data_IF_922705799582
#
_entry.id   IF_922705799582
#
_cell.length_a   1.000
_cell.length_b   1.000
_cell.length_c   1.000
_cell.angle_alpha   90.00
_cell.angle_beta   90.00
_cell.angle_gamma   90.00
#
_symmetry.space_group_name_H-M   'P 1'
#
loop_
_entity.id
_entity.type
_entity.pdbx_description
1 polymer ?
#
# COMPACT_ATOMS: atom_id res chain seq x y z
N UNK A 1 3.05 -94.78 8.56
CA UNK A 1 1.91 -95.77 7.97
C UNK A 1 1.18 -94.45 7.16
N UNK A 2 1.49 -95.56 5.98
CA UNK A 2 -0.38 -95.60 5.09
C UNK A 2 -1.00 -94.56 4.81
N UNK A 3 -1.21 -93.46 3.38
CA UNK A 3 -1.89 -94.19 2.91
C UNK A 3 -3.65 -93.09 2.62
N UNK A 4 -3.69 -92.67 1.61
CA UNK A 4 -3.98 -93.03 -0.05
C UNK A 4 -5.30 -92.12 -0.44
N UNK A 5 -4.43 -91.13 -1.50
CA UNK A 5 -5.59 -91.45 -2.82
C UNK A 5 -7.12 -90.68 -2.42
N UNK A 6 -7.50 -89.91 -3.61
CA UNK A 6 -8.08 -90.15 -5.10
C UNK A 6 -8.54 -89.03 -4.90
N UNK A 7 -8.54 -88.57 -6.57
CA UNK A 7 -10.15 -88.20 -7.35
C UNK A 7 -9.87 -86.25 -7.27
N UNK A 8 -9.76 -86.02 -7.91
CA UNK A 8 -9.90 -85.48 -9.42
C UNK A 8 -11.51 -84.86 -9.85
N UNK A 9 -11.52 -83.77 -9.91
CA UNK A 9 -12.80 -83.36 -11.17
C UNK A 9 -12.15 -81.55 -11.60
N UNK A 10 -12.32 -82.03 -12.89
CA UNK A 10 -12.17 -81.01 -13.56
C UNK A 10 -13.27 -79.47 -13.04
N UNK A 11 -12.50 -78.40 -13.41
CA UNK A 11 -13.19 -77.43 -13.57
C UNK A 11 -12.47 -75.90 -14.36
N UNK A 12 -13.71 -75.96 -14.86
CA UNK A 12 -13.22 -74.71 -15.82
C UNK A 12 -12.82 -73.71 -15.92
N UNK A 13 -11.61 -73.22 -16.52
CA UNK A 13 -11.04 -71.67 -16.12
C UNK A 13 -12.09 -70.52 -17.69
N UNK A 14 -13.25 -70.05 -16.82
CA UNK A 14 -13.89 -68.99 -17.51
C UNK A 14 -12.83 -68.14 -17.36
N UNK A 15 -12.01 -67.95 -18.23
CA UNK A 15 -10.90 -66.43 -18.90
C UNK A 15 -12.11 -65.63 -19.02
N UNK A 16 -12.27 -64.50 -17.86
CA UNK A 16 -13.23 -63.53 -18.18
C UNK A 16 -12.13 -62.53 -18.57
N UNK A 17 -11.90 -61.92 -20.13
CA UNK A 17 -11.09 -61.13 -20.57
C UNK A 17 -11.60 -59.70 -20.52
N UNK A 18 -10.96 -59.08 -19.16
CA UNK A 18 -11.19 -57.60 -18.71
C UNK A 18 -11.04 -56.96 -20.15
N UNK A 19 -12.08 -56.61 -20.55
CA UNK A 19 -11.63 -55.10 -21.89
C UNK A 19 -11.06 -53.85 -21.33
N UNK A 20 -10.06 -53.79 -20.79
CA UNK A 20 -9.30 -52.50 -21.05
C UNK A 20 -9.68 -50.93 -21.74
N UNK A 21 -10.94 -50.81 -21.80
CA UNK A 21 -11.34 -49.62 -22.78
C UNK A 21 -9.82 -48.37 -22.36
N UNK A 22 -9.52 -47.86 -23.04
CA UNK A 22 -8.54 -47.03 -22.56
C UNK A 22 -9.33 -45.74 -22.53
N UNK A 23 -9.62 -45.10 -21.09
CA UNK A 23 -10.42 -43.74 -21.00
C UNK A 23 -9.35 -42.52 -21.63
N UNK A 24 -9.81 -42.24 -22.66
CA UNK A 24 -9.07 -41.69 -23.49
C UNK A 24 -9.35 -39.66 -22.49
N UNK A 25 -8.52 -39.14 -22.29
CA UNK A 25 -8.93 -37.99 -21.88
C UNK A 25 -9.70 -37.41 -22.87
N UNK A 26 -10.86 -36.94 -22.62
CA UNK A 26 -11.75 -35.44 -22.66
C UNK A 26 -10.76 -34.54 -23.03
N UNK A 27 -10.51 -34.37 -23.94
CA UNK A 27 -10.31 -33.32 -24.65
C UNK A 27 -11.48 -32.32 -24.35
N UNK A 28 -10.99 -31.58 -23.36
CA UNK A 28 -12.07 -30.18 -22.80
C UNK A 28 -11.60 -29.29 -24.58
N UNK A 29 -12.88 -29.30 -25.14
CA UNK A 29 -13.03 -28.83 -26.34
C UNK A 29 -12.25 -26.93 -26.01
N UNK A 30 -11.43 -26.56 -26.53
CA UNK A 30 -10.99 -25.66 -26.13
C UNK A 30 -11.27 -24.47 -26.98
N UNK A 31 -11.86 -23.48 -26.37
CA UNK A 31 -13.00 -22.53 -27.03
C UNK A 31 -12.23 -21.68 -28.06
N UNK A 32 -13.25 -21.69 -28.83
CA UNK A 32 -12.21 -21.11 -30.67
C UNK A 32 -11.83 -19.68 -29.77
N UNK A 33 -10.80 -19.74 -30.35
CA UNK A 33 -10.22 -17.97 -30.28
C UNK A 33 -10.92 -16.90 -30.30
N UNK A 34 -11.10 -15.95 -29.63
CA UNK A 34 -11.26 -14.49 -30.04
C UNK A 34 -11.19 -14.23 -31.46
N UNK A 35 -10.06 -13.97 -31.70
CA UNK A 35 -9.00 -13.97 -32.78
C UNK A 35 -7.92 -14.96 -33.03
N UNK A 36 -7.32 -14.64 -34.32
CA UNK A 36 -6.01 -15.19 -34.63
C UNK A 36 -5.19 -13.94 -35.27
N UNK A 37 -3.93 -13.46 -34.55
CA UNK A 37 -3.19 -12.86 -35.26
C UNK A 37 -1.18 -13.38 -36.00
N UNK A 38 -1.23 -13.08 -36.69
CA UNK A 38 -0.37 -14.29 -37.32
C UNK A 38 0.30 -15.11 -36.77
N UNK A 39 -0.88 -16.15 -36.78
CA UNK A 39 -0.78 -17.32 -35.80
C UNK A 39 -0.84 -17.65 -34.48
N UNK A 40 -0.74 -16.21 -34.36
CA UNK A 40 -1.10 -16.45 -32.41
C UNK A 40 -2.29 -16.13 -31.89
N UNK A 41 -3.02 -17.03 -31.45
CA UNK A 41 -4.22 -16.98 -30.59
C UNK A 41 -5.03 -16.26 -29.37
N UNK A 42 -5.83 -15.71 -30.21
CA UNK A 42 -6.28 -14.26 -28.87
C UNK A 42 -7.29 -15.00 -27.98
N UNK A 43 -7.10 -15.88 -26.69
CA UNK A 43 -8.53 -16.47 -25.83
C UNK A 43 -9.62 -15.73 -25.86
N UNK A 44 -10.85 -16.30 -26.23
CA UNK A 44 -11.76 -16.05 -26.14
C UNK A 44 -12.31 -15.61 -24.61
N UNK A 45 -12.31 -16.36 -23.25
CA UNK A 45 -12.37 -16.12 -22.33
C UNK A 45 -11.40 -14.57 -21.57
N UNK A 46 -10.43 -13.99 -22.56
CA UNK A 46 -10.24 -12.57 -22.07
C UNK A 46 -11.87 -11.57 -21.89
N UNK A 47 -11.97 -11.59 -23.74
CA UNK A 47 -12.72 -11.08 -24.04
C UNK A 47 -13.87 -11.39 -22.58
N UNK A 48 -14.18 -11.87 -22.28
CA UNK A 48 -15.68 -12.06 -21.53
C UNK A 48 -15.45 -11.74 -19.85
N UNK A 49 -14.05 -12.07 -19.64
CA UNK A 49 -13.59 -11.22 -18.29
C UNK A 49 -13.72 -9.83 -18.31
N UNK A 50 -12.99 -9.61 -19.42
CA UNK A 50 -13.19 -8.36 -19.98
C UNK A 50 -14.18 -7.29 -20.04
N UNK A 51 -15.55 -7.86 -20.45
CA UNK A 51 -16.52 -7.71 -20.33
C UNK A 51 -17.24 -7.59 -18.92
N UNK A 52 -16.65 -8.59 -18.16
CA UNK A 52 -17.71 -8.61 -16.90
C UNK A 52 -16.67 -7.52 -15.89
N UNK A 53 -15.69 -7.09 -15.75
CA UNK A 53 -15.14 -6.06 -15.39
C UNK A 53 -15.65 -4.79 -15.59
N UNK A 54 -15.90 -4.19 -16.76
CA UNK A 54 -16.57 -3.09 -17.62
C UNK A 54 -17.65 -2.93 -16.82
N UNK A 55 -18.62 -4.26 -17.12
CA UNK A 55 -19.90 -4.39 -16.14
C UNK A 55 -20.01 -4.11 -15.13
N UNK A 56 -19.16 -4.48 -14.23
CA UNK A 56 -18.68 -4.06 -12.77
C UNK A 56 -18.87 -2.65 -12.50
N UNK A 57 -18.50 -2.04 -13.08
CA UNK A 57 -17.83 -0.42 -13.26
C UNK A 57 -19.26 0.25 -13.80
N UNK A 58 -20.86 -0.51 -14.15
CA UNK A 58 -21.32 0.33 -14.66
C UNK A 58 -21.44 0.41 -16.15
N UNK A 59 -21.19 -0.64 -17.29
CA UNK A 59 -21.17 -0.71 -18.62
C UNK A 59 -21.79 -1.50 -18.84
N UNK A 60 -22.73 -1.12 -19.90
CA UNK A 60 -23.71 -2.10 -20.49
C UNK A 60 -22.84 -3.30 -21.33
N UNK A 61 -23.26 -4.74 -21.00
CA UNK A 61 -22.61 -5.49 -22.03
C UNK A 61 -23.41 -5.34 -23.27
N UNK A 62 -22.92 -4.96 -24.45
CA UNK A 62 -23.51 -4.91 -25.82
C UNK A 62 -22.62 -5.28 -26.77
N UNK A 63 -23.21 -5.59 -27.99
CA UNK A 63 -22.58 -5.91 -29.03
C UNK A 63 -21.31 -5.56 -29.92
N UNK A 64 -21.41 -3.89 -29.26
CA UNK A 64 -20.54 -2.71 -29.60
C UNK A 64 -19.44 -2.72 -28.48
N UNK A 65 -19.32 -2.58 -27.31
CA UNK A 65 -18.45 -3.34 -26.14
C UNK A 65 -17.57 -4.27 -26.71
N UNK A 66 -18.55 -5.32 -26.92
CA UNK A 66 -17.83 -6.92 -27.35
C UNK A 66 -16.75 -6.38 -28.47
N UNK A 67 -17.57 -5.94 -29.67
CA UNK A 67 -16.51 -5.11 -31.14
C UNK A 67 -14.96 -4.82 -30.69
N UNK A 68 -15.34 -3.28 -30.17
CA UNK A 68 -14.55 -2.63 -29.64
C UNK A 68 -13.49 -3.40 -28.80
N UNK A 69 -14.09 -3.95 -27.91
CA UNK A 69 -12.60 -4.83 -27.06
C UNK A 69 -11.79 -6.12 -27.78
N UNK A 70 -12.59 -6.69 -28.99
CA UNK A 70 -11.99 -7.30 -29.67
C UNK A 70 -10.70 -6.86 -30.68
N UNK A 71 -11.50 -5.84 -31.16
CA UNK A 71 -10.51 -4.47 -31.95
C UNK A 71 -9.35 -4.43 -31.29
N UNK A 72 -9.61 -3.75 -30.05
CA UNK A 72 -8.31 -3.51 -28.85
C UNK A 72 -7.53 -4.95 -28.60
N UNK A 73 -8.25 -5.57 -28.72
CA UNK A 73 -6.89 -7.32 -28.22
C UNK A 73 -6.23 -7.39 -29.54
N UNK A 74 -6.99 -7.38 -30.85
CA UNK A 74 -6.09 -7.51 -32.22
C UNK A 74 -4.80 -6.51 -32.26
N UNK A 75 -5.09 -4.94 -32.06
CA UNK A 75 -4.28 -3.93 -31.57
C UNK A 75 -3.24 -4.59 -30.96
N UNK A 76 -3.53 -4.71 -29.83
CA UNK A 76 -2.47 -5.08 -28.61
C UNK A 76 -1.55 -6.10 -28.84
N UNK A 77 -2.62 -7.24 -29.59
CA UNK A 77 -1.25 -8.38 -30.00
C UNK A 77 -0.57 -7.64 -31.30
N UNK A 78 -0.91 -7.40 -32.05
CA UNK A 78 -0.14 -6.69 -33.46
C UNK A 78 1.01 -5.98 -32.71
N UNK A 79 1.00 -5.16 -31.99
CA UNK A 79 1.81 -3.93 -31.60
C UNK A 79 2.72 -5.09 -30.53
N UNK A 80 2.43 -5.72 -29.67
CA UNK A 80 3.26 -6.67 -29.28
C UNK A 80 4.31 -7.48 -29.82
N UNK A 81 3.99 -8.09 -31.14
CA UNK A 81 4.53 -8.93 -31.85
C UNK A 81 5.73 -7.91 -32.69
N UNK A 82 5.00 -6.63 -32.79
CA UNK A 82 6.33 -5.69 -33.50
C UNK A 82 7.14 -5.41 -32.55
N UNK A 83 7.01 -5.15 -31.35
CA UNK A 83 8.06 -4.93 -30.02
C UNK A 83 8.94 -6.12 -30.42
N UNK A 84 8.61 -7.45 -30.04
CA UNK A 84 9.11 -8.49 -30.06
C UNK A 84 10.35 -8.43 -31.21
N UNK A 85 9.74 -8.21 -32.47
CA UNK A 85 10.29 -8.39 -33.46
C UNK A 85 11.16 -7.55 -33.30
N UNK A 86 11.65 -6.49 -32.75
CA UNK A 86 12.56 -5.38 -32.56
C UNK A 86 13.10 -5.82 -31.75
N UNK A 87 13.28 -6.84 -30.55
CA UNK A 87 13.96 -7.16 -29.63
C UNK A 87 13.73 -6.13 -28.12
N UNK A 88 12.48 -5.46 -27.92
CA UNK A 88 12.41 -4.38 -27.12
C UNK A 88 12.40 -5.62 -25.87
N UNK A 89 11.84 -6.51 -25.75
CA UNK A 89 11.40 -7.39 -24.77
C UNK A 89 13.11 -7.84 -23.94
N UNK A 90 13.95 -8.23 -24.84
CA UNK A 90 15.22 -8.85 -24.58
C UNK A 90 16.43 -7.44 -23.92
N UNK A 91 15.50 -6.36 -24.38
CA UNK A 91 16.25 -5.20 -23.29
C UNK A 91 16.65 -5.59 -21.76
N UNK A 92 17.81 -5.44 -21.05
CA UNK A 92 18.01 -5.56 -19.68
C UNK A 92 17.06 -4.87 -19.39
N UNK A 93 17.16 -3.47 -19.27
CA UNK A 93 15.43 -2.66 -18.64
C UNK A 93 14.17 -2.95 -18.57
N UNK A 94 14.16 -3.91 -19.92
CA UNK A 94 12.59 -3.92 -19.62
C UNK A 94 12.47 -6.17 -19.21
N UNK A 95 13.50 -6.61 -19.28
CA UNK A 95 13.32 -7.55 -18.06
C UNK A 95 13.22 -7.34 -17.13
N UNK A 96 14.31 -6.71 -16.27
CA UNK A 96 14.11 -5.69 -15.19
C UNK A 96 12.66 -5.87 -14.52
N UNK A 97 11.58 -4.66 -15.53
CA UNK A 97 10.90 -4.23 -15.67
C UNK A 97 9.80 -5.45 -15.17
N UNK A 98 9.49 -6.22 -16.14
CA UNK A 98 8.91 -7.10 -16.46
C UNK A 98 9.28 -8.12 -14.90
N UNK A 99 10.32 -8.49 -14.06
CA UNK A 99 10.31 -9.28 -13.71
C UNK A 99 10.03 -8.15 -12.02
N UNK A 100 10.10 -7.14 -11.95
CA UNK A 100 9.40 -6.06 -11.05
C UNK A 100 8.01 -6.24 -10.68
N UNK A 101 7.50 -5.98 -12.01
CA UNK A 101 5.56 -6.07 -12.22
C UNK A 101 5.37 -7.40 -11.69
N UNK A 102 5.98 -8.62 -12.26
CA UNK A 102 5.79 -9.88 -11.99
C UNK A 102 5.72 -10.53 -10.56
N UNK A 103 6.89 -9.39 -9.22
CA UNK A 103 7.08 -10.10 -8.33
C UNK A 103 5.67 -9.13 -7.26
N UNK A 104 5.35 -7.77 -7.40
CA UNK A 104 4.23 -6.92 -6.99
C UNK A 104 3.00 -6.89 -7.56
N UNK A 105 2.52 -7.93 -8.55
CA UNK A 105 1.78 -8.70 -8.79
C UNK A 105 1.57 -9.81 -7.76
N UNK A 106 2.19 -10.47 -7.67
CA UNK A 106 2.36 -12.01 -6.64
C UNK A 106 2.14 -11.52 -5.37
N UNK A 107 2.93 -10.09 -4.82
CA UNK A 107 3.02 -9.76 -3.68
C UNK A 107 1.60 -9.37 -3.50
N UNK A 108 0.84 -8.25 -4.00
CA UNK A 108 -0.56 -8.01 -4.21
C UNK A 108 -1.26 -9.61 -3.93
N UNK A 109 -1.35 -10.02 -4.79
CA UNK A 109 -2.01 -11.45 -4.64
C UNK A 109 -1.60 -12.63 -3.34
N UNK A 110 -0.90 -12.51 -2.91
CA UNK A 110 -0.54 -13.00 -1.47
C UNK A 110 -1.39 -12.22 -0.42
N UNK A 111 -1.05 -10.46 -0.49
CA UNK A 111 -1.56 -9.88 0.40
C UNK A 111 -3.40 -10.37 1.12
N UNK A 112 -4.32 -10.29 -0.86
CA UNK A 112 -5.14 -10.24 -0.97
C UNK A 112 -5.55 -11.74 -0.47
N UNK A 113 -4.88 -13.05 -0.37
CA UNK A 113 -5.40 -14.13 -0.33
C UNK A 113 -5.39 -14.55 1.78
N UNK A 114 -4.26 -13.77 2.13
CA UNK A 114 -4.39 -13.82 3.49
C UNK A 114 -5.14 -12.84 4.07
N UNK A 115 -5.93 -11.38 3.28
CA UNK A 115 -7.05 -10.93 3.80
C UNK A 115 -7.91 -11.93 3.63
N UNK A 116 -8.11 -12.49 2.90
CA UNK A 116 -9.38 -13.18 2.33
C UNK A 116 -9.58 -14.27 3.76
N UNK A 117 -8.45 -14.97 3.55
CA UNK A 117 -8.40 -16.15 4.37
C UNK A 117 -8.78 -15.76 6.21
N UNK A 118 -8.28 -14.35 6.19
CA UNK A 118 -8.19 -13.71 7.77
C UNK A 118 -8.94 -12.25 7.26
N UNK A 119 -10.09 -12.74 7.30
CA UNK A 119 -10.59 -10.70 6.80
C UNK A 119 -10.32 -10.08 8.60
N UNK A 120 -9.87 -8.81 8.48
CA UNK A 120 -9.59 -7.56 9.63
C UNK A 120 -10.88 -7.90 10.23
N UNK A 121 -11.26 -7.82 11.60
CA UNK A 121 -12.38 -7.80 12.45
C UNK A 121 -12.58 -6.58 12.95
N UNK A 122 -13.59 -6.16 13.44
CA UNK A 122 -13.83 -4.87 14.11
C UNK A 122 -13.03 -5.29 15.62
N UNK A 123 -12.78 -6.00 16.34
CA UNK A 123 -12.49 -6.62 17.86
C UNK A 123 -10.72 -6.27 17.24
N UNK A 124 -10.29 -6.36 16.46
CA UNK A 124 -8.75 -6.06 16.26
C UNK A 124 -8.47 -4.94 15.88
N UNK A 125 -9.23 -4.31 15.10
CA UNK A 125 -9.05 -2.96 15.23
C UNK A 125 -9.42 -2.10 16.81
N UNK A 126 -10.29 -2.36 16.91
CA UNK A 126 -10.90 -1.92 18.50
C UNK A 126 -9.71 -1.78 19.28
N UNK A 127 -8.97 -3.08 19.28
CA UNK A 127 -7.66 -3.73 20.10
C UNK A 127 -6.90 -2.72 19.72
N UNK A 128 -6.12 -2.65 18.71
CA UNK A 128 -5.26 -1.96 18.29
C UNK A 128 -5.61 -0.38 18.40
N UNK A 129 -6.76 0.25 18.46
CA UNK A 129 -7.35 1.69 19.01
C UNK A 129 -6.45 1.52 20.32
N UNK A 130 -7.48 0.48 21.10
CA UNK A 130 -6.86 0.27 22.65
C UNK A 130 -5.51 0.72 23.18
N UNK A 131 -4.50 -0.59 22.49
CA UNK A 131 -3.26 -0.35 22.20
C UNK A 131 -2.56 1.00 22.03
N UNK A 132 -3.11 2.17 21.12
CA UNK A 132 -2.56 2.98 20.59
C UNK A 132 -3.12 4.10 21.77
N UNK A 133 -4.24 4.01 22.24
CA UNK A 133 -4.72 5.35 23.53
C UNK A 133 -3.98 4.94 24.34
N UNK A 134 -3.63 3.42 24.88
CA UNK A 134 -3.06 3.05 25.96
C UNK A 134 -1.43 3.63 25.96
N UNK A 135 -0.35 3.77 24.97
CA UNK A 135 0.62 4.10 24.16
C UNK A 135 1.03 5.40 24.66
N UNK A 136 -0.24 6.32 24.02
CA UNK A 136 -0.21 7.83 24.17
C UNK A 136 -0.72 8.20 25.61
N UNK A 137 -1.25 7.49 26.55
CA UNK A 137 -1.47 7.91 27.62
C UNK A 137 -0.61 7.38 28.48
N UNK A 138 0.51 6.56 28.21
CA UNK A 138 1.41 6.15 29.04
C UNK A 138 2.82 7.67 29.02
N UNK A 139 2.81 8.30 27.82
CA UNK A 139 3.38 9.54 27.63
C UNK A 139 3.02 10.71 28.73
N UNK A 140 1.87 10.78 29.56
CA UNK A 140 1.35 11.56 30.74
C UNK A 140 0.38 12.31 30.12
N UNK A 141 0.01 13.43 30.18
CA UNK A 141 -1.39 14.53 29.84
C UNK A 141 -0.64 15.09 28.37
N UNK A 142 -1.17 14.69 27.15
CA UNK A 142 -0.49 15.37 25.98
C UNK A 142 -1.29 16.41 25.90
N UNK A 143 -0.21 17.37 25.30
CA UNK A 143 -0.72 18.83 24.73
C UNK A 143 -0.58 19.27 23.58
N UNK A 144 -1.75 19.75 22.55
CA UNK A 144 -1.08 20.15 21.54
C UNK A 144 -0.93 21.55 21.71
N UNK A 145 -0.06 21.77 20.54
CA UNK A 145 0.50 23.35 20.30
C UNK A 145 0.16 24.48 19.04
N UNK A 146 -0.83 25.19 19.27
CA UNK A 146 -0.56 26.01 18.03
C UNK A 146 0.68 26.87 18.03
N UNK A 147 1.14 26.43 17.20
CA UNK A 147 2.61 27.22 16.60
C UNK A 147 2.24 27.77 15.39
N UNK A 148 3.11 29.11 15.18
CA UNK A 148 3.57 29.77 14.20
C UNK A 148 5.34 29.87 14.02
N UNK A 149 5.55 29.66 12.40
CA UNK A 149 7.03 29.45 12.54
C UNK A 149 7.44 30.47 11.35
N UNK A 150 8.58 31.14 11.26
CA UNK A 150 9.38 31.88 10.53
C UNK A 150 10.69 31.61 10.05
N UNK A 151 11.44 30.89 8.80
CA UNK A 151 12.10 30.15 8.60
C UNK A 151 13.03 31.01 7.94
N UNK A 152 14.35 30.83 8.01
CA UNK A 152 15.13 31.80 6.93
C UNK A 152 16.40 31.24 6.84
N UNK A 153 17.52 31.49 5.86
CA UNK A 153 18.26 30.77 5.49
C UNK A 153 19.79 31.05 6.35
N UNK A 154 19.83 32.13 7.22
CA UNK A 154 20.94 32.70 7.79
C UNK A 154 20.35 32.67 9.20
N UNK A 155 21.34 32.77 10.44
CA UNK A 155 21.05 32.89 11.72
C UNK A 155 20.84 34.97 12.15
N UNK A 156 21.86 35.50 11.72
CA UNK A 156 21.72 36.72 11.20
C UNK A 156 20.55 37.12 10.83
N UNK A 157 19.88 36.71 9.71
CA UNK A 157 18.57 37.02 9.22
C UNK A 157 17.17 36.60 10.78
N UNK A 158 17.57 35.40 11.26
CA UNK A 158 16.40 35.07 12.04
C UNK A 158 17.10 35.96 13.88
N UNK A 159 18.09 36.00 13.98
CA UNK A 159 18.33 37.44 14.80
C UNK A 159 17.53 38.39 15.11
N UNK A 160 17.38 39.00 13.35
CA UNK A 160 17.15 40.38 13.16
C UNK A 160 15.47 40.00 13.03
N UNK A 161 14.73 39.24 12.43
CA UNK A 161 13.97 38.97 13.13
C UNK A 161 13.11 39.12 14.49
N UNK A 162 13.94 38.18 15.51
CA UNK A 162 13.80 38.44 17.06
C UNK A 162 14.00 39.84 17.76
N UNK A 163 14.85 40.58 17.04
CA UNK A 163 15.23 42.19 17.23
C UNK A 163 13.79 42.98 16.77
N UNK A 164 13.15 42.88 15.23
CA UNK A 164 11.92 43.21 15.21
C UNK A 164 10.64 43.04 15.98
N UNK A 165 10.36 41.53 16.24
CA UNK A 165 9.10 41.32 17.48
C UNK A 165 9.49 41.88 18.46
N UNK A 166 10.62 41.88 19.15
CA UNK A 166 11.05 42.60 20.62
C UNK A 166 10.95 43.86 20.77
N UNK A 167 10.44 44.92 18.92
CA UNK A 167 9.91 45.87 18.90
C UNK A 167 8.84 46.27 18.39
N UNK A 168 8.15 45.07 18.88
CA UNK A 168 6.49 45.22 18.91
C UNK A 168 6.18 44.81 17.25
N UNK A 169 7.08 44.39 16.33
CA UNK A 169 6.30 44.44 15.02
C UNK A 169 5.67 43.13 14.82
N UNK A 170 4.56 42.98 13.91
CA UNK A 170 3.73 41.45 14.24
C UNK A 170 4.53 39.97 13.80
N UNK A 171 4.42 39.40 14.27
CA UNK A 171 4.88 37.62 13.52
C UNK A 171 4.50 37.49 12.24
N UNK A 172 2.95 37.30 12.06
CA UNK A 172 2.16 37.57 11.05
C UNK A 172 3.36 38.05 9.76
N UNK A 173 3.20 39.86 10.27
CA UNK A 173 3.65 40.48 8.97
C UNK A 173 5.15 40.44 8.53
N UNK A 174 5.92 39.54 9.85
CA UNK A 174 7.35 39.40 9.39
C UNK A 174 7.57 37.75 8.70
N UNK A 175 6.45 36.90 9.50
CA UNK A 175 6.25 35.66 8.12
C UNK A 175 5.77 35.86 6.93
N UNK A 176 4.91 36.84 6.69
CA UNK A 176 4.93 37.11 5.21
C UNK A 176 5.81 37.74 4.22
N UNK A 177 6.58 38.77 5.01
CA UNK A 177 7.71 39.20 4.16
C UNK A 177 8.96 38.67 4.70
N UNK A 178 9.23 37.70 5.12
CA UNK A 178 10.61 37.08 5.48
C UNK A 178 11.17 35.55 5.42
N UNK A 179 9.56 34.78 5.50
CA UNK A 179 9.97 33.64 5.60
C UNK A 179 9.86 32.78 4.20
N UNK A 180 11.12 31.70 4.21
CA UNK A 180 10.65 30.67 3.57
C UNK A 180 9.98 29.87 3.38
N UNK A 181 9.25 29.86 4.34
CA UNK A 181 8.11 28.36 4.60
C UNK A 181 6.70 28.93 3.92
N UNK A 182 6.22 27.87 3.53
CA UNK A 182 5.24 27.90 2.57
C UNK A 182 3.44 28.42 3.59
N UNK A 183 3.74 28.22 4.52
CA UNK A 183 3.01 28.81 5.73
C UNK A 183 3.35 30.16 5.79
N UNK A 184 4.12 31.20 5.34
CA UNK A 184 4.03 32.57 5.13
C UNK A 184 3.06 32.97 5.08
N UNK A 185 2.03 32.19 3.70
CA UNK A 185 1.06 33.20 2.91
C UNK A 185 0.08 33.65 4.58
N UNK A 186 -0.14 32.21 5.19
CA UNK A 186 -0.67 32.36 6.37
C UNK A 186 -0.77 32.64 7.68
N UNK A 187 0.69 33.63 7.48
CA UNK A 187 1.20 34.36 8.86
C UNK A 187 2.37 33.39 9.25
N UNK A 188 2.51 32.51 8.70
CA UNK A 188 3.54 31.47 9.78
C UNK A 188 2.71 30.71 10.31
N UNK A 189 1.67 30.31 10.40
CA UNK A 189 0.53 29.45 11.41
C UNK A 189 0.59 27.87 10.26
N UNK A 190 1.09 27.11 11.50
CA UNK A 190 0.84 25.61 11.24
C UNK A 190 0.03 25.21 11.88
N UNK A 191 -0.71 25.97 12.66
CA UNK A 191 -1.91 24.94 13.05
C UNK A 191 -1.56 24.08 14.72
N UNK A 192 -2.59 23.39 14.73
CA UNK A 192 -2.33 22.21 16.66
C UNK A 192 -1.57 21.60 16.30
N UNK A 193 -0.24 20.89 17.00
CA UNK A 193 0.86 20.12 16.27
C UNK A 193 1.21 19.32 17.83
N UNK A 194 1.54 18.64 17.99
CA UNK A 194 1.72 17.18 19.00
C UNK A 194 3.17 17.56 18.97
N UNK A 195 4.50 17.48 19.94
CA UNK A 195 5.12 17.56 20.50
C UNK A 195 5.91 16.44 19.18
N UNK A 196 5.32 15.16 18.62
CA UNK A 196 5.92 14.21 18.16
C UNK A 196 5.92 14.77 16.87
N UNK A 197 4.89 15.19 16.40
CA UNK A 197 4.72 15.65 15.04
C UNK A 197 5.51 17.16 14.37
N UNK A 198 6.55 17.58 15.63
CA UNK A 198 7.57 18.69 15.36
C UNK A 198 9.09 18.08 15.15
N UNK A 199 10.11 18.75 14.46
CA UNK A 199 11.44 18.56 14.22
C UNK A 199 11.87 18.18 16.05
N UNK A 200 13.15 17.72 17.12
CA UNK A 200 13.50 17.10 18.53
C UNK A 200 13.95 19.08 18.78
N UNK A 201 14.48 19.43 17.69
CA UNK A 201 14.68 20.65 17.69
C UNK A 201 14.12 21.92 18.68
N UNK A 202 12.43 21.58 17.50
CA UNK A 202 11.34 22.63 17.80
C UNK A 202 10.68 22.53 18.74
N UNK A 203 10.65 20.81 18.92
CA UNK A 203 9.35 20.42 19.76
C UNK A 203 10.17 20.96 21.27
N UNK A 204 11.61 20.70 21.60
CA UNK A 204 12.47 20.85 23.12
C UNK A 204 12.08 22.32 23.44
N UNK A 205 11.74 23.33 22.28
CA UNK A 205 11.82 24.69 22.24
C UNK A 205 10.05 25.02 22.85
N UNK A 206 9.31 24.80 21.92
CA UNK A 206 7.74 24.98 21.90
C UNK A 206 7.78 24.30 23.43
N UNK A 207 7.28 22.82 23.76
CA UNK A 207 6.99 22.65 24.56
C UNK A 207 7.56 23.39 26.24
N UNK A 208 8.29 24.23 26.11
CA UNK A 208 8.65 25.05 27.20
C UNK A 208 8.09 26.31 27.17
N UNK A 209 7.78 26.99 26.52
CA UNK A 209 7.18 28.47 25.66
C UNK A 209 5.76 28.47 26.40
N UNK A 210 5.93 29.95 26.65
CA UNK A 210 4.38 29.71 27.65
C UNK A 210 3.65 30.24 26.27
N UNK A 211 2.16 30.40 26.08
CA UNK A 211 1.28 31.06 25.37
C UNK A 211 1.43 32.27 24.76
N UNK A 212 1.49 32.52 23.57
CA UNK A 212 1.64 33.75 23.23
C UNK A 212 3.28 34.64 23.25
N UNK A 213 4.16 33.12 23.42
CA UNK A 213 5.64 33.90 23.64
C UNK A 213 5.96 33.01 22.21
N UNK A 214 7.57 33.94 21.84
CA UNK A 214 8.25 33.41 21.14
C UNK A 214 9.59 32.78 21.36
N UNK A 215 9.92 31.59 20.96
CA UNK A 215 11.81 31.31 20.66
C UNK A 215 12.46 32.39 21.00
N UNK A 216 13.32 31.88 22.15
CA UNK A 216 14.14 33.07 22.60
C UNK A 216 15.12 33.46 21.95
N UNK A 217 15.62 32.46 21.12
CA UNK A 217 16.73 32.53 20.40
C UNK A 217 16.50 31.46 18.89
N UNK A 218 16.98 31.99 17.94
CA UNK A 218 16.96 31.02 16.35
C UNK A 218 17.36 29.50 16.60
N UNK A 219 16.53 28.38 15.89
CA UNK A 219 16.62 26.70 16.53
C UNK A 219 16.99 26.59 14.68
N UNK A 220 18.16 26.41 15.06
CA UNK A 220 18.49 25.28 13.36
C UNK A 220 17.96 23.92 13.16
N UNK A 221 17.68 23.74 12.45
CA UNK A 221 17.17 22.24 11.55
C UNK A 221 17.62 22.42 10.15
N UNK A 222 18.80 21.55 10.28
CA UNK A 222 19.07 21.21 9.14
C UNK A 222 20.17 22.73 8.21
N UNK A 223 19.89 22.79 6.99
CA UNK A 223 20.25 24.24 6.99
C UNK A 223 19.51 25.78 7.03
N UNK A 224 18.56 25.67 7.98
CA UNK A 224 17.46 26.63 7.93
C UNK A 224 17.98 26.71 9.32
N UNK A 225 17.01 28.16 9.84
CA UNK A 225 17.08 28.99 11.05
C UNK A 225 15.16 29.03 10.90
N UNK A 226 15.14 28.99 12.51
CA UNK A 226 13.30 28.70 12.50
C UNK A 226 13.15 29.99 14.01
N UNK A 227 12.47 30.35 14.05
CA UNK A 227 11.46 31.45 14.85
C UNK A 227 10.67 30.50 15.37
N UNK A 228 10.08 30.44 16.38
CA UNK A 228 8.44 29.86 16.49
C UNK A 228 8.16 30.94 17.75
N UNK A 229 6.48 30.92 17.28
CA UNK A 229 5.61 31.42 18.47
C UNK A 229 4.61 30.65 18.73
N UNK A 230 4.77 30.37 19.82
CA UNK A 230 3.02 29.58 20.57
C UNK A 230 1.99 30.52 20.51
N UNK A 231 1.00 30.02 19.79
CA UNK A 231 -0.09 30.79 19.88
C UNK A 231 -1.22 30.14 20.75
N UNK A 232 -1.35 28.57 21.03
CA UNK A 232 -2.14 28.46 22.18
C UNK A 232 -1.74 27.10 22.46
N UNK A 233 -2.18 26.86 23.72
CA UNK A 233 -1.92 25.13 23.84
C UNK A 233 -3.38 24.42 24.86
N UNK A 234 -3.24 23.55 24.51
CA UNK A 234 -4.85 22.46 24.57
C UNK A 234 -4.36 21.18 25.16
N UNK A 235 -5.31 20.50 26.07
CA UNK A 235 -5.11 19.33 26.02
C UNK A 235 -5.46 18.15 24.56
N UNK A 236 -4.45 17.42 24.15
CA UNK A 236 -5.28 16.78 23.25
C UNK A 236 -6.08 15.71 23.59
N UNK A 237 -7.42 15.91 22.84
CA UNK A 237 -8.21 14.91 22.98
C UNK A 237 -8.19 13.61 22.07
N UNK A 238 -7.85 12.82 22.76
CA UNK A 238 -7.66 11.55 21.68
C UNK A 238 -9.35 11.29 20.71
N UNK A 239 -9.05 11.02 19.38
CA UNK A 239 -10.20 11.01 18.45
C UNK A 239 -11.45 9.24 19.03
N UNK A 240 -12.13 9.71 18.91
CA UNK A 240 -13.44 8.25 19.32
C UNK A 240 -12.57 7.40 18.85
N UNK A 241 -12.87 5.82 18.71
CA UNK A 241 -12.86 4.71 17.97
C UNK A 241 -13.58 5.04 16.46
N UNK A 242 -14.72 5.36 16.54
CA UNK A 242 -15.31 5.85 14.83
C UNK A 242 -14.56 6.30 14.36
N UNK A 243 -14.13 7.59 14.54
CA UNK A 243 -13.40 8.26 14.14
C UNK A 243 -12.02 8.01 13.55
N UNK A 244 -11.29 6.98 14.53
CA UNK A 244 -10.12 6.59 14.31
C UNK A 244 -10.16 5.39 13.41
N UNK A 245 -11.25 4.64 12.97
CA UNK A 245 -11.60 2.88 12.37
C UNK A 245 -10.82 3.20 11.20
N UNK A 246 -10.52 3.84 10.52
CA UNK A 246 -9.90 3.84 8.75
C UNK A 246 -8.30 4.29 8.95
N UNK A 247 -8.07 4.65 9.98
CA UNK A 247 -6.55 4.99 10.44
C UNK A 247 -5.82 3.62 11.50
N UNK A 248 -6.81 2.71 12.22
CA UNK A 248 -6.55 0.97 12.66
C UNK A 248 -6.88 0.64 11.96
N UNK A 249 -7.72 0.52 10.80
CA UNK A 249 -7.37 -0.32 9.76
C UNK A 249 -6.83 -0.37 8.90
N UNK A 250 -5.74 0.67 8.63
CA UNK A 250 -4.75 0.95 7.82
C UNK A 250 -3.43 0.37 8.67
N UNK A 251 -3.55 0.61 10.34
CA UNK A 251 -2.23 0.46 10.82
C UNK A 251 -1.75 -1.65 11.14
N UNK A 252 -3.50 -2.33 11.39
CA UNK A 252 -3.73 -3.87 10.83
C UNK A 252 -2.97 -4.05 10.19
N UNK A 253 -3.81 -3.73 8.67
CA UNK A 253 -2.79 -4.08 7.17
C UNK A 253 -1.44 -4.18 7.86
N UNK A 254 -0.75 -2.86 7.81
CA UNK A 254 0.71 -2.50 8.04
C UNK A 254 1.22 -3.71 8.78
N UNK A 255 0.58 -3.49 9.84
CA UNK A 255 1.35 -4.70 10.94
C UNK A 255 1.22 -6.14 10.83
N UNK A 256 0.47 -6.79 10.07
CA UNK A 256 0.07 -7.93 9.34
C UNK A 256 1.32 -8.42 8.15
N UNK A 257 1.26 -7.16 7.56
CA UNK A 257 2.01 -7.52 6.59
C UNK A 257 3.50 -7.18 7.01
N UNK A 258 3.87 -6.65 8.00
CA UNK A 258 5.30 -6.81 8.85
C UNK A 258 5.61 -8.06 9.38
N UNK A 259 4.83 -8.68 9.76
CA UNK A 259 4.69 -9.89 10.38
C UNK A 259 4.75 -11.28 9.61
N UNK A 260 3.92 -10.69 8.80
CA UNK A 260 4.07 -12.20 7.57
C UNK A 260 5.21 -11.32 6.88
N UNK A 261 5.88 -11.02 6.32
CA UNK A 261 7.80 -10.31 5.78
C UNK A 261 8.01 -11.18 6.79
N UNK A 262 7.89 -10.56 8.03
CA UNK A 262 9.17 -11.39 9.20
C UNK A 262 8.93 -13.38 9.09
N UNK A 263 7.60 -13.80 9.54
CA UNK A 263 7.30 -14.93 8.77
C UNK A 263 7.99 -15.62 7.97
N UNK A 264 8.15 -15.19 6.70
CA UNK A 264 9.05 -15.51 5.77
C UNK A 264 10.27 -15.64 5.33
N UNK A 265 10.88 -14.19 5.81
CA UNK A 265 12.33 -14.39 5.97
C UNK A 265 12.92 -14.85 7.10
N UNK A 266 12.26 -15.12 8.34
CA UNK A 266 12.78 -16.61 9.09
C UNK A 266 12.78 -17.04 8.62
N UNK A 267 11.61 -18.00 7.59
CA UNK A 267 11.64 -19.19 7.31
C UNK A 267 12.91 -19.28 5.97
N UNK A 268 13.38 -18.47 5.51
CA UNK A 268 14.06 -18.06 4.23
C UNK A 268 15.39 -18.30 4.52
N UNK A 269 16.02 -19.28 3.62
CA UNK A 269 17.26 -19.90 3.19
C UNK A 269 17.82 -18.56 2.55
N UNK A 270 18.81 -17.89 2.79
CA UNK A 270 20.15 -16.80 2.24
C UNK A 270 20.84 -17.67 2.18
N UNK A 271 21.78 -17.52 1.30
CA UNK A 271 23.04 -18.20 1.11
C UNK A 271 23.86 -16.73 0.13
#
# INVERSE_FOLDING_TARGET
MKFNQLMGCNAFWLQCAVVLLPLLPTAQAADAPLAVVNGVAIASGLLDRTVQANVAQGQKDSAELRAALKQEFIAREVMTQEAQKRGLEKLASTQDALLSMRQNLLIDLLMQDEFTKQPITDAELKAEYDRQVKVLKAGGDLQQFQISNIVVASVAAAQDILAALRQGQAFDALAKSKSLDPSKDNGGDLGWLLPDQMTPAISNVVVNLASGAVSAAPIQVGPYWHVVKVTGKRPYQVPGYEESKNLMQNAVIQARRTALLKRLTDAAVVK
#
